data_IF_595704217485
#
_entry.id   IF_595704217485
#
_cell.length_a   1.000
_cell.length_b   1.000
_cell.length_c   1.000
_cell.angle_alpha   90.00
_cell.angle_beta   90.00
_cell.angle_gamma   90.00
#
_symmetry.space_group_name_H-M   'P 1'
#
loop_
_entity.id
_entity.type
_entity.pdbx_description
1 polymer ?
#
# COMPACT_ATOMS: atom_id res chain seq x y z
N UNK A 1 15.45 30.68 32.12
CA UNK A 1 15.09 29.55 31.93
C UNK A 1 16.40 28.50 30.80
N UNK A 2 16.96 26.91 31.07
CA UNK A 2 17.66 26.54 30.26
C UNK A 2 17.38 26.27 29.05
N UNK A 3 17.72 26.64 28.09
CA UNK A 3 17.35 26.65 26.50
C UNK A 3 16.84 25.22 26.31
N UNK A 4 17.01 23.95 26.62
CA UNK A 4 16.45 22.96 26.29
C UNK A 4 14.93 23.10 27.44
N UNK A 5 15.06 23.06 28.13
CA UNK A 5 13.20 23.41 28.98
C UNK A 5 11.69 24.37 28.21
N UNK A 6 12.87 25.39 27.57
CA UNK A 6 11.95 26.00 26.22
C UNK A 6 11.59 25.28 25.61
N UNK A 7 12.36 24.44 24.72
CA UNK A 7 12.20 23.59 23.96
C UNK A 7 11.29 22.65 23.73
N UNK A 8 11.29 21.93 25.26
CA UNK A 8 10.47 20.48 25.44
C UNK A 8 8.95 21.61 25.77
N UNK A 9 8.76 22.65 26.29
CA UNK A 9 7.32 23.13 26.71
C UNK A 9 6.97 23.64 25.24
N UNK A 10 7.71 24.00 24.49
CA UNK A 10 6.99 24.32 22.92
C UNK A 10 6.76 22.62 22.42
N UNK A 11 6.89 21.96 22.19
CA UNK A 11 7.05 20.32 22.10
C UNK A 11 5.75 19.51 22.45
N UNK A 12 5.44 20.15 24.35
CA UNK A 12 4.95 19.50 24.85
C UNK A 12 3.47 19.10 24.08
N UNK A 13 2.63 20.25 23.52
CA UNK A 13 1.47 20.05 23.20
C UNK A 13 1.43 18.87 22.33
N UNK A 14 2.08 18.89 21.22
CA UNK A 14 2.63 17.95 19.91
C UNK A 14 2.92 16.67 20.80
N UNK A 15 3.80 16.51 21.20
CA UNK A 15 4.11 15.42 22.07
C UNK A 15 2.94 15.07 23.02
N UNK A 16 2.26 15.53 23.69
CA UNK A 16 1.36 15.00 24.38
C UNK A 16 -0.08 14.22 23.45
N UNK A 17 -0.50 15.10 22.32
CA UNK A 17 -1.69 14.11 21.58
C UNK A 17 -0.93 13.28 20.46
N UNK A 18 0.32 13.15 20.24
CA UNK A 18 1.07 11.91 19.89
C UNK A 18 1.01 11.09 20.92
N UNK A 19 1.59 11.16 21.77
CA UNK A 19 1.60 10.02 22.91
C UNK A 19 0.13 9.44 23.28
N UNK A 20 -0.87 10.32 23.59
CA UNK A 20 -2.29 10.13 23.71
C UNK A 20 -3.14 9.03 23.06
N UNK A 21 -2.82 9.60 21.48
CA UNK A 21 -3.83 9.03 19.93
C UNK A 21 -2.48 7.92 20.05
N UNK A 22 -1.65 8.15 19.49
CA UNK A 22 -0.70 6.93 19.15
C UNK A 22 -0.55 5.77 20.12
N UNK A 23 -0.77 6.06 21.56
CA UNK A 23 0.02 5.31 22.70
C UNK A 23 -1.49 4.32 23.12
N UNK A 24 -2.12 5.65 23.14
CA UNK A 24 -3.52 4.62 23.59
C UNK A 24 -4.15 3.67 22.78
N UNK A 25 -3.99 3.51 21.32
CA UNK A 25 -4.29 2.66 20.48
C UNK A 25 -3.20 1.63 20.09
N UNK A 26 -1.89 2.21 20.61
CA UNK A 26 -0.83 0.63 20.47
C UNK A 26 -1.21 0.01 21.90
N UNK A 27 -1.62 0.88 22.96
CA UNK A 27 -1.73 -0.37 23.86
C UNK A 27 -3.25 -1.16 23.97
N UNK A 28 -3.75 -0.80 23.43
CA UNK A 28 -5.17 -1.25 22.91
C UNK A 28 -4.96 -2.31 21.78
N UNK A 29 -4.21 -1.96 21.09
CA UNK A 29 -4.10 -3.05 19.96
C UNK A 29 -3.21 -4.11 20.46
N UNK A 30 -2.17 -4.24 21.14
CA UNK A 30 -1.12 -4.85 22.36
C UNK A 30 -2.13 -5.61 23.15
N UNK A 31 -3.11 -5.20 24.40
CA UNK A 31 -3.78 -5.34 25.10
C UNK A 31 -4.70 -7.15 24.07
N UNK A 32 -5.14 -6.11 22.37
CA UNK A 32 -5.77 -6.91 21.92
C UNK A 32 -5.25 -8.37 21.29
N UNK A 33 -3.77 -7.94 20.96
CA UNK A 33 -3.53 -8.86 20.66
C UNK A 33 -2.85 -9.97 21.33
N UNK A 34 -3.02 -9.87 23.12
CA UNK A 34 -3.05 -11.05 23.80
C UNK A 34 -4.25 -11.33 24.81
N UNK A 35 -5.38 -11.35 23.25
CA UNK A 35 -6.43 -11.95 23.58
C UNK A 35 -7.49 -11.12 25.00
N UNK A 36 -7.26 -10.19 25.10
CA UNK A 36 -7.64 -8.83 25.68
C UNK A 36 -8.79 -8.44 24.99
N UNK A 37 -9.92 -8.41 24.60
CA UNK A 37 -10.93 -8.52 23.33
C UNK A 37 -11.92 -8.41 24.44
N UNK A 38 -12.24 -7.22 24.66
CA UNK A 38 -13.75 -6.83 25.62
C UNK A 38 -14.85 -7.12 25.13
N UNK A 39 -15.31 -6.64 23.40
CA UNK A 39 -16.03 -7.11 22.65
C UNK A 39 -16.38 -8.22 23.03
N UNK A 40 -15.77 -9.00 22.47
CA UNK A 40 -16.10 -10.80 23.18
C UNK A 40 -16.06 -11.10 24.08
N UNK A 41 -15.76 -10.57 24.86
CA UNK A 41 -15.89 -11.27 26.10
C UNK A 41 -14.67 -12.18 26.55
N UNK A 42 -13.73 -12.08 25.62
CA UNK A 42 -12.59 -12.90 26.06
C UNK A 42 -11.82 -11.86 26.82
N UNK A 43 -11.58 -11.84 28.11
CA UNK A 43 -10.46 -10.69 28.81
C UNK A 43 -8.95 -11.65 29.55
N UNK A 44 -9.03 -12.68 29.36
CA UNK A 44 -7.99 -13.58 29.61
C UNK A 44 -6.35 -13.31 28.69
N UNK A 45 -5.44 -12.88 29.44
CA UNK A 45 -4.03 -12.71 28.32
C UNK A 45 -3.53 -14.09 28.56
N UNK A 46 -3.26 -14.36 27.28
CA UNK A 46 -2.79 -15.15 26.73
C UNK A 46 -1.86 -15.24 25.08
N UNK A 47 -1.36 -15.80 24.79
CA UNK A 47 -0.07 -16.17 23.82
C UNK A 47 -1.06 -16.89 22.55
N UNK A 48 -2.19 -17.23 22.89
CA UNK A 48 -3.00 -18.27 21.94
C UNK A 48 -3.03 -17.96 20.59
N UNK A 49 -3.74 -16.72 20.20
CA UNK A 49 -3.23 -15.83 18.80
C UNK A 49 -1.82 -15.98 18.36
N UNK A 50 -0.96 -16.19 18.74
CA UNK A 50 0.22 -16.28 18.38
C UNK A 50 0.63 -17.66 17.64
N UNK A 51 0.56 -18.51 19.06
CA UNK A 51 0.48 -19.90 18.74
C UNK A 51 -0.14 -20.37 17.77
N UNK A 52 -1.45 -20.28 17.58
CA UNK A 52 -2.06 -20.35 16.47
C UNK A 52 -1.13 -19.95 15.07
N UNK A 53 -0.85 -18.59 15.07
CA UNK A 53 -0.18 -18.21 13.85
C UNK A 53 0.81 -19.54 13.62
N UNK A 54 1.64 -19.49 14.28
CA UNK A 54 3.10 -20.33 13.84
C UNK A 54 3.04 -21.72 13.82
N UNK A 55 1.82 -22.33 14.55
CA UNK A 55 1.59 -23.52 14.73
C UNK A 55 0.67 -23.80 13.34
N UNK A 56 0.35 -22.91 12.22
CA UNK A 56 -0.85 -23.19 11.45
C UNK A 56 -2.39 -23.73 11.61
N UNK A 57 -2.23 -23.50 12.85
CA UNK A 57 -3.66 -24.13 13.64
C UNK A 57 -4.78 -22.94 12.96
N UNK A 58 -6.08 -23.43 12.62
CA UNK A 58 -7.12 -22.70 12.22
C UNK A 58 -6.93 -22.20 11.11
N UNK A 59 -7.98 -21.29 11.02
CA UNK A 59 -7.89 -20.40 9.48
C UNK A 59 -7.14 -19.38 8.98
N UNK A 60 -6.85 -18.60 10.34
CA UNK A 60 -6.10 -17.31 10.69
C UNK A 60 -4.42 -17.56 10.59
N UNK A 61 -4.11 -18.58 10.83
CA UNK A 61 -3.11 -19.18 10.77
C UNK A 61 -2.50 -19.85 9.39
N UNK A 62 -3.35 -20.43 8.70
CA UNK A 62 -2.94 -21.43 7.68
C UNK A 62 -3.17 -19.68 6.01
N UNK A 63 -3.51 -18.45 6.55
CA UNK A 63 -3.76 -17.81 5.70
C UNK A 63 -2.70 -16.70 5.60
N UNK A 64 -2.34 -16.65 6.79
CA UNK A 64 -1.41 -15.73 7.06
C UNK A 64 -0.02 -15.66 6.35
N UNK A 65 0.95 -16.61 6.33
CA UNK A 65 1.77 -16.66 5.74
C UNK A 65 1.91 -16.56 4.58
N UNK A 66 0.67 -17.05 3.57
CA UNK A 66 0.23 -17.12 2.81
C UNK A 66 -0.05 -15.67 1.84
N UNK A 67 -0.62 -14.92 2.97
CA UNK A 67 -1.30 -13.27 2.60
C UNK A 67 0.61 -12.51 2.88
N UNK A 68 1.16 -12.71 3.81
CA UNK A 68 2.63 -12.35 4.46
C UNK A 68 3.47 -12.25 2.96
N UNK A 69 3.71 -13.62 2.56
CA UNK A 69 4.23 -13.60 1.56
C UNK A 69 3.97 -13.14 -0.11
N UNK A 70 2.87 -12.92 -0.08
CA UNK A 70 1.56 -12.18 -1.25
C UNK A 70 2.42 -10.92 -0.87
N UNK A 71 2.00 -10.40 0.52
CA UNK A 71 2.29 -8.60 0.38
C UNK A 71 3.35 -8.35 0.55
N UNK A 72 4.73 -9.37 1.18
CA UNK A 72 6.25 -9.19 0.65
C UNK A 72 6.68 -9.12 -0.96
N UNK A 73 6.05 -10.42 -1.27
CA UNK A 73 6.33 -9.99 -3.23
C UNK A 73 5.67 -8.96 -4.11
N UNK A 74 4.67 -8.31 -3.43
CA UNK A 74 4.05 -7.31 -4.16
C UNK A 74 4.45 -6.34 -3.77
N UNK A 75 4.93 -5.32 -2.50
CA UNK A 75 5.49 -4.45 -1.78
C UNK A 75 7.15 -4.63 -2.84
N UNK A 76 7.66 -5.57 -2.55
CA UNK A 76 9.24 -5.76 -2.78
C UNK A 76 9.25 -5.27 -4.55
N UNK A 77 8.30 -5.89 -4.89
CA UNK A 77 8.24 -6.13 -6.71
C UNK A 77 8.18 -5.07 -6.83
N UNK A 78 6.71 -4.18 -6.37
CA UNK A 78 6.61 -2.42 -6.50
C UNK A 78 7.44 -1.55 -6.20
N UNK A 79 8.68 -1.57 -5.19
CA UNK A 79 8.83 -1.11 -4.57
C UNK A 79 10.50 -1.04 -5.77
N UNK A 80 10.86 -1.83 -5.95
CA UNK A 80 11.80 -2.02 -6.91
C UNK A 80 11.98 -1.66 -8.06
N UNK A 81 10.56 -2.00 -8.58
CA UNK A 81 10.32 -1.17 -10.58
C UNK A 81 9.43 0.52 -10.10
N UNK A 82 9.60 0.67 -9.13
CA UNK A 82 9.01 2.12 -8.72
C UNK A 82 10.34 2.57 -8.55
N UNK A 83 11.97 2.58 -7.83
CA UNK A 83 12.70 2.85 -8.19
C UNK A 83 13.70 3.14 -9.09
N UNK A 84 13.43 2.12 -9.64
CA UNK A 84 13.86 1.81 -11.05
C UNK A 84 13.68 3.34 -12.03
N UNK A 85 12.35 3.07 -12.04
CA UNK A 85 11.25 4.10 -13.59
C UNK A 85 11.49 5.54 -12.32
N UNK A 86 11.22 5.65 -10.91
CA UNK A 86 11.55 6.97 -10.35
C UNK A 86 12.97 7.79 -10.76
N UNK A 87 14.20 7.07 -10.75
CA UNK A 87 15.78 7.11 -11.46
C UNK A 87 15.50 7.84 -12.66
N UNK A 88 14.55 6.42 -13.46
CA UNK A 88 14.82 7.13 -14.75
C UNK A 88 14.09 8.61 -15.38
N UNK A 89 13.14 8.80 -14.58
CA UNK A 89 12.13 10.08 -14.25
C UNK A 89 12.71 10.85 -14.16
N UNK A 90 13.36 11.20 -12.57
CA UNK A 90 14.14 11.90 -12.46
C UNK A 90 15.22 12.27 -13.28
N UNK A 91 16.14 11.62 -14.13
CA UNK A 91 16.96 12.12 -14.99
C UNK A 91 16.81 12.30 -16.26
N UNK A 92 15.44 12.01 -16.79
CA UNK A 92 14.93 12.76 -17.88
C UNK A 92 14.66 14.15 -17.40
N UNK A 93 13.99 14.31 -16.25
CA UNK A 93 13.81 15.30 -15.82
C UNK A 93 14.37 16.71 -15.41
N UNK A 94 15.65 16.21 -15.35
CA UNK A 94 16.93 17.04 -14.85
C UNK A 94 17.10 17.53 -15.76
N UNK A 95 17.66 16.88 -17.69
CA UNK A 95 18.19 17.26 -18.59
C UNK A 95 17.16 18.08 -19.56
N UNK A 96 15.78 18.49 -19.13
CA UNK A 96 14.97 19.10 -19.91
C UNK A 96 13.83 19.72 -18.82
N UNK A 97 14.21 20.41 -17.93
CA UNK A 97 13.63 21.45 -17.21
C UNK A 97 12.25 22.28 -17.89
N UNK A 98 10.97 21.49 -17.49
CA UNK A 98 9.92 22.15 -18.37
C UNK A 98 8.80 22.28 -16.98
N UNK A 99 7.98 23.50 -17.15
CA UNK A 99 6.43 23.59 -16.69
C UNK A 99 6.17 22.10 -16.32
N UNK A 100 5.62 21.19 -17.00
CA UNK A 100 5.25 20.12 -17.04
C UNK A 100 5.69 19.21 -15.80
N UNK A 101 7.16 19.51 -15.54
CA UNK A 101 7.90 18.66 -14.60
C UNK A 101 6.79 18.63 -13.26
N UNK A 102 7.17 19.79 -12.85
CA UNK A 102 6.22 20.29 -11.51
C UNK A 102 4.39 18.95 -11.51
N UNK A 103 4.17 19.18 -12.61
CA UNK A 103 2.96 18.16 -12.58
C UNK A 103 3.08 16.69 -12.73
N UNK A 104 4.28 16.42 -13.37
CA UNK A 104 4.63 14.52 -13.79
C UNK A 104 5.29 14.81 -12.04
N UNK A 105 5.31 15.04 -10.95
CA UNK A 105 6.32 15.06 -9.79
C UNK A 105 5.28 14.79 -8.91
N UNK A 106 4.15 15.85 -8.95
CA UNK A 106 2.25 15.87 -8.16
C UNK A 106 2.07 14.83 -8.77
N UNK A 107 1.84 14.37 -9.29
CA UNK A 107 0.83 13.09 -10.18
C UNK A 107 0.25 12.47 -9.05
N UNK A 108 0.91 11.74 -8.10
CA UNK A 108 0.28 10.96 -7.11
C UNK A 108 -0.22 11.25 -5.78
N UNK A 109 -0.78 13.41 -5.92
CA UNK A 109 -1.34 13.92 -5.21
C UNK A 109 -2.50 14.24 -6.06
N UNK A 110 -2.64 14.39 -7.19
CA UNK A 110 -4.01 14.63 -7.93
C UNK A 110 -5.18 13.35 -7.38
N UNK A 111 -4.79 11.95 -7.47
CA UNK A 111 -5.58 11.63 -7.16
C UNK A 111 -5.68 10.73 -5.90
N UNK A 112 -6.97 11.15 -5.40
CA UNK A 112 -7.44 9.82 -4.74
C UNK A 112 -6.73 8.52 -4.33
N UNK A 113 -6.80 7.33 -3.47
CA UNK A 113 -6.19 6.33 -3.51
C UNK A 113 -8.08 5.62 -4.05
N UNK A 114 -8.73 5.77 -3.65
CA UNK A 114 -10.06 4.58 -4.24
C UNK A 114 -10.33 5.20 -5.69
N UNK A 115 -10.16 6.24 -5.82
CA UNK A 115 -10.65 6.64 -7.20
C UNK A 115 -9.27 6.12 -8.66
N UNK A 116 -8.02 6.10 -8.05
CA UNK A 116 -7.08 5.57 -8.80
C UNK A 116 -6.93 3.86 -8.87
N UNK A 117 -7.71 3.38 -7.78
CA UNK A 117 -7.82 2.00 -7.41
C UNK A 117 -8.86 1.94 -8.32
N UNK A 118 -10.10 2.11 -8.20
CA UNK A 118 -11.12 1.94 -9.84
C UNK A 118 -10.77 2.26 -11.02
N UNK A 119 -10.19 3.36 -11.39
CA UNK A 119 -9.77 3.77 -12.73
C UNK A 119 -8.82 2.86 -13.10
N UNK A 120 -7.94 2.08 -12.02
CA UNK A 120 -6.81 0.92 -12.69
C UNK A 120 -7.53 -0.50 -13.14
N UNK A 121 -9.12 -1.28 -12.05
CA UNK A 121 -9.50 -1.23 -12.34
C UNK A 121 -10.35 -1.41 -13.23
N UNK A 122 -10.93 -0.53 -13.91
CA UNK A 122 -11.42 -0.20 -15.26
C UNK A 122 -10.08 -0.35 -16.41
N UNK A 123 -9.09 0.09 -16.16
CA UNK A 123 -8.58 0.17 -17.52
C UNK A 123 -7.80 -1.30 -17.47
N UNK A 124 -7.33 -1.99 -16.66
CA UNK A 124 -6.68 -3.59 -16.41
C UNK A 124 -7.60 -4.56 -16.71
N UNK A 125 -9.04 -4.12 -16.44
CA UNK A 125 -10.27 -5.27 -16.58
C UNK A 125 -10.16 -6.15 -18.38
N UNK A 126 -10.19 -7.43 -18.28
CA UNK A 126 -9.97 -8.13 -19.98
C UNK A 126 -11.67 -7.19 -20.32
N UNK A 127 -12.56 -6.81 -19.67
CA UNK A 127 -13.45 -5.84 -20.53
C UNK A 127 -13.29 -4.04 -20.77
N UNK A 128 -11.73 -3.88 -19.94
CA UNK A 128 -11.64 -2.66 -19.97
C UNK A 128 -10.98 -1.61 -21.02
N UNK A 129 -10.48 -0.42 -20.49
CA UNK A 129 -9.95 -0.16 -21.46
C UNK A 129 -8.92 -0.20 -22.87
N UNK A 130 -7.98 -1.13 -22.20
CA UNK A 130 -6.81 -1.68 -22.22
C UNK A 130 -7.40 -2.78 -23.69
N UNK A 131 -7.92 -3.57 -23.16
CA UNK A 131 -8.64 -4.78 -24.01
C UNK A 131 -9.26 -4.25 -25.14
N UNK A 132 -10.00 -3.57 -24.91
CA UNK A 132 -10.82 -2.98 -26.50
C UNK A 132 -9.83 -2.17 -27.09
N UNK A 133 -8.31 -1.69 -26.57
CA UNK A 133 -8.10 -1.16 -28.00
C UNK A 133 -7.05 -2.27 -28.56
N UNK A 134 -6.21 -2.90 -27.58
CA UNK A 134 -5.67 -4.40 -28.00
C UNK A 134 -6.79 -4.73 -29.34
N UNK A 135 -7.95 -5.26 -28.60
CA UNK A 135 -8.69 -5.36 -30.31
C UNK A 135 -8.61 -4.35 -30.94
N UNK A 136 -8.95 -3.58 -30.96
CA UNK A 136 -9.01 -2.37 -32.31
C UNK A 136 -7.89 -2.12 -32.83
N UNK A 137 -6.58 -2.59 -32.35
CA UNK A 137 -5.47 -3.17 -33.08
C UNK A 137 -5.16 -3.89 -33.53
N UNK A 138 -6.02 -5.14 -33.64
CA UNK A 138 -5.63 -6.33 -33.99
C UNK A 138 -4.44 -6.95 -33.21
N UNK A 139 -4.57 -6.52 -32.13
CA UNK A 139 -3.29 -7.42 -31.31
C UNK A 139 -4.20 -8.72 -30.70
N UNK A 140 -5.51 -9.06 -30.41
CA UNK A 140 -6.21 -9.80 -29.38
C UNK A 140 -7.60 -10.05 -30.53
N UNK A 141 -8.06 -10.93 -30.29
CA UNK A 141 -9.46 -11.06 -31.68
C UNK A 141 -11.19 -10.48 -30.90
N UNK A 142 -10.94 -10.89 -29.36
CA UNK A 142 -12.09 -10.34 -28.34
C UNK A 142 -11.23 -10.30 -27.29
N UNK A 143 -11.98 -9.10 -26.59
CA UNK A 143 -11.45 -8.21 -25.06
C UNK A 143 -11.26 -9.53 -23.89
N UNK A 144 -11.88 -10.83 -24.26
CA UNK A 144 -11.63 -11.76 -23.16
C UNK A 144 -10.50 -12.42 -23.17
N UNK A 145 -9.53 -12.45 -24.62
CA UNK A 145 -8.04 -12.45 -24.69
C UNK A 145 -7.37 -11.89 -24.17
N UNK A 146 -7.41 -11.24 -23.28
CA UNK A 146 -6.62 -9.95 -22.71
C UNK A 146 -6.46 -10.74 -21.42
N UNK A 147 -4.85 -10.54 -21.23
CA UNK A 147 -4.37 -11.02 -20.81
C UNK A 147 -5.09 -10.85 -18.81
N UNK A 148 -4.98 -11.76 -18.07
CA UNK A 148 -5.51 -11.49 -16.47
C UNK A 148 -5.00 -10.72 -15.60
N UNK A 149 -4.95 -9.87 -15.67
CA UNK A 149 -3.81 -8.45 -14.84
C UNK A 149 -4.69 -8.19 -13.11
N UNK A 150 -5.92 -8.44 -12.96
CA UNK A 150 -7.16 -8.35 -12.22
C UNK A 150 -7.43 -9.15 -11.73
N UNK A 151 -7.53 -9.60 -10.49
CA UNK A 151 -7.77 -10.57 -9.45
C UNK A 151 -6.89 -11.80 -10.04
N UNK A 152 -5.25 -11.64 -10.45
CA UNK A 152 -4.68 -12.71 -11.01
C UNK A 152 -4.06 -13.16 -9.67
N UNK A 153 -3.38 -14.06 -9.72
CA UNK A 153 -2.63 -14.57 -8.26
C UNK A 153 -1.42 -14.23 -7.93
N UNK A 154 -0.51 -13.53 -9.27
CA UNK A 154 0.91 -12.96 -9.00
C UNK A 154 0.97 -11.38 -8.23
N UNK A 155 -0.65 -10.58 -8.52
CA UNK A 155 -0.89 -9.10 -8.27
C UNK A 155 -0.69 -8.64 -9.25
N UNK A 156 -0.01 -8.27 -9.96
CA UNK A 156 0.27 -7.78 -11.44
C UNK A 156 -0.46 -6.65 -11.35
N UNK A 157 -1.66 -6.60 -11.66
CA UNK A 157 -2.78 -5.04 -11.26
C UNK A 157 -2.52 -4.06 -10.28
N UNK A 158 -2.44 -4.84 -8.81
CA UNK A 158 -1.79 -4.48 -7.83
C UNK A 158 -0.35 -4.01 -8.19
N UNK A 159 0.44 -4.26 -8.44
CA UNK A 159 1.73 -3.66 -8.75
C UNK A 159 1.80 -2.89 -9.82
N UNK A 160 1.21 -2.58 -10.81
CA UNK A 160 1.00 -1.61 -11.89
C UNK A 160 0.23 -0.31 -11.69
N UNK A 161 -0.95 -0.62 -9.79
CA UNK A 161 -1.37 0.50 -9.17
C UNK A 161 -0.33 1.66 -8.73
N UNK A 162 0.47 0.29 -8.09
CA UNK A 162 1.19 1.46 -7.22
C UNK A 162 2.63 1.82 -7.77
N UNK A 163 3.18 1.11 -9.04
CA UNK A 163 3.63 1.75 -9.92
C UNK A 163 3.35 2.94 -10.36
N UNK A 164 2.59 3.34 -10.92
CA UNK A 164 1.71 4.65 -11.40
C UNK A 164 1.75 5.30 -10.22
N UNK A 165 1.56 5.33 -8.83
CA UNK A 165 1.66 6.56 -7.93
C UNK A 165 3.17 7.18 -7.16
N UNK A 166 4.09 5.43 -7.44
CA UNK A 166 5.51 5.88 -6.35
C UNK A 166 6.34 6.25 -7.12
N UNK A 167 6.42 5.68 -8.29
CA UNK A 167 7.04 6.70 -9.75
C UNK A 167 7.18 7.96 -9.52
N UNK A 168 6.18 9.06 -9.34
CA UNK A 168 6.58 10.10 -9.78
C UNK A 168 6.66 10.76 -7.63
N UNK A 169 6.64 9.75 -7.07
CA UNK A 169 6.51 9.91 -5.64
C UNK A 169 8.00 9.95 -4.91
N UNK A 170 8.68 8.63 -5.67
CA UNK A 170 10.09 8.24 -5.15
C UNK A 170 11.08 9.21 -6.07
#
# INVERSE_FOLDING_TARGET
MKPSTRTLLHLTPTLAVLTILLGASLLYGLAQSLGYLTIIGEKELNLTAYQNLISGQGTAGREFWVSLGFSLWVSLASTILSAIGALFLATLLNRRPSRLNTFALNWNLAFPHLVWGVFMLLLLSQSGLLARWAGALGIIETPADFPVLVRDRFGLGIILTYLGKEIPFL
#
